data_IF_744042693838
#
_entry.id   IF_744042693838
#
_cell.length_a   1.000
_cell.length_b   1.000
_cell.length_c   1.000
_cell.angle_alpha   90.00
_cell.angle_beta   90.00
_cell.angle_gamma   90.00
#
_symmetry.space_group_name_H-M   'P 1'
#
loop_
_entity.id
_entity.type
_entity.pdbx_description
1 polymer ?
#
# COMPACT_ATOMS: atom_id res chain seq x y z
N UNK A 1 9.12 -12.23 -12.64
CA UNK A 1 9.22 -12.81 -13.98
C UNK A 1 11.12 -12.21 -14.08
N UNK A 2 11.53 -13.36 -14.01
CA UNK A 2 13.08 -13.11 -14.77
C UNK A 2 13.92 -12.53 -15.64
N UNK A 3 14.48 -11.26 -15.44
CA UNK A 3 14.59 -10.14 -16.54
C UNK A 3 15.53 -10.89 -17.00
N UNK A 4 15.49 -11.48 -18.44
CA UNK A 4 16.87 -11.62 -19.06
C UNK A 4 17.30 -11.22 -20.28
N UNK A 5 16.44 -9.73 -20.35
CA UNK A 5 16.83 -8.89 -21.94
C UNK A 5 17.02 -7.96 -21.55
N UNK A 6 17.97 -6.63 -21.91
CA UNK A 6 17.78 -5.40 -21.49
C UNK A 6 16.23 -5.03 -21.95
N UNK A 7 15.81 -3.86 -21.45
CA UNK A 7 14.55 -3.01 -21.44
C UNK A 7 14.45 -1.72 -22.35
N UNK A 8 15.83 -1.51 -22.86
CA UNK A 8 16.28 -0.34 -23.74
C UNK A 8 16.52 -0.81 -24.94
N UNK A 9 17.48 -1.99 -25.35
CA UNK A 9 18.08 -2.45 -26.42
C UNK A 9 17.63 -3.92 -26.99
N UNK A 10 16.71 -4.74 -25.97
CA UNK A 10 16.62 -6.22 -26.31
C UNK A 10 17.72 -7.04 -26.36
N UNK A 11 19.24 -6.94 -26.09
CA UNK A 11 20.51 -7.79 -25.68
C UNK A 11 20.02 -8.12 -24.54
N UNK A 12 20.61 -9.72 -24.84
CA UNK A 12 20.29 -10.31 -23.57
C UNK A 12 21.40 -9.80 -22.49
N UNK A 13 21.44 -10.00 -21.25
CA UNK A 13 21.75 -9.70 -20.27
C UNK A 13 22.73 -10.65 -19.59
N UNK A 14 24.19 -10.17 -19.10
CA UNK A 14 25.26 -11.16 -18.61
C UNK A 14 24.68 -10.55 -17.07
N UNK A 15 25.67 -11.39 -16.32
CA UNK A 15 25.82 -11.36 -14.95
C UNK A 15 27.53 -10.39 -15.01
N UNK A 16 27.53 -9.13 -14.33
CA UNK A 16 28.65 -8.60 -13.77
C UNK A 16 28.44 -8.01 -12.13
N UNK A 17 29.55 -8.19 -11.71
CA UNK A 17 29.73 -7.82 -9.83
C UNK A 17 29.63 -6.08 -9.57
N UNK A 18 29.09 -5.54 -8.58
CA UNK A 18 28.89 -4.22 -8.40
C UNK A 18 28.87 -4.12 -6.57
N UNK A 19 30.05 -3.58 -6.35
CA UNK A 19 30.62 -3.76 -5.26
C UNK A 19 30.39 -4.70 -4.38
N UNK A 20 29.42 -4.24 -3.20
CA UNK A 20 29.67 -5.58 -1.83
C UNK A 20 27.93 -6.03 -2.61
N UNK A 21 27.19 -5.46 -3.61
CA UNK A 21 26.10 -6.15 -3.94
C UNK A 21 25.95 -7.18 -4.80
N UNK A 22 27.24 -8.12 -4.74
CA UNK A 22 27.39 -8.83 -5.68
C UNK A 22 27.13 -9.00 -6.93
N UNK A 23 26.50 -10.58 -7.97
CA UNK A 23 26.58 -10.38 -9.35
C UNK A 23 25.10 -9.43 -9.64
N UNK A 24 25.07 -8.59 -10.47
CA UNK A 24 23.69 -7.68 -11.06
C UNK A 24 23.76 -8.07 -12.48
N UNK A 25 22.63 -8.26 -12.75
CA UNK A 25 22.78 -8.09 -14.50
C UNK A 25 22.64 -7.12 -15.14
N UNK A 26 23.55 -7.32 -16.64
CA UNK A 26 24.21 -6.12 -16.83
C UNK A 26 24.25 -5.90 -18.41
N UNK A 27 23.31 -4.71 -18.94
CA UNK A 27 23.72 -5.27 -20.30
C UNK A 27 24.88 -4.21 -21.05
N UNK A 28 25.88 -4.83 -21.86
CA UNK A 28 26.78 -4.40 -22.05
C UNK A 28 26.66 -3.32 -22.91
N UNK A 29 25.63 -2.82 -23.60
CA UNK A 29 25.64 -2.37 -24.48
C UNK A 29 25.26 -0.93 -24.48
N UNK A 30 24.21 -0.68 -23.47
CA UNK A 30 23.94 0.10 -23.14
C UNK A 30 24.63 0.48 -21.53
N UNK A 31 25.16 0.02 -21.35
CA UNK A 31 26.56 0.14 -19.90
C UNK A 31 25.64 0.37 -18.72
N UNK A 32 24.22 -0.58 -18.30
CA UNK A 32 23.23 -0.21 -17.54
C UNK A 32 22.70 -1.44 -16.84
N UNK A 33 23.16 -1.47 -15.06
CA UNK A 33 22.68 -2.60 -14.05
C UNK A 33 21.13 -2.77 -13.94
N UNK A 34 20.61 -3.69 -14.04
CA UNK A 34 19.73 -4.19 -13.43
C UNK A 34 19.31 -4.97 -12.33
N UNK A 35 18.55 -4.20 -11.43
CA UNK A 35 18.33 -4.70 -9.82
C UNK A 35 16.92 -5.97 -9.57
N UNK A 36 16.92 -6.22 -9.12
CA UNK A 36 15.69 -6.98 -9.10
C UNK A 36 14.81 -6.33 -7.81
N UNK A 37 14.54 -5.67 -8.09
CA UNK A 37 13.63 -4.77 -7.12
C UNK A 37 12.20 -5.05 -7.05
N UNK A 38 11.88 -5.14 -5.70
CA UNK A 38 10.20 -5.64 -5.65
C UNK A 38 9.71 -3.97 -6.10
N UNK A 39 8.63 -4.17 -6.33
CA UNK A 39 7.66 -3.14 -6.84
C UNK A 39 7.17 -2.52 -5.82
N UNK A 40 6.92 -1.07 -5.60
CA UNK A 40 6.02 -0.56 -4.71
C UNK A 40 4.65 -0.17 -4.78
N UNK A 41 3.91 -0.45 -3.74
CA UNK A 41 2.59 -0.02 -3.94
C UNK A 41 2.40 0.42 -2.35
N UNK A 42 1.28 1.13 -1.56
CA UNK A 42 0.91 1.67 -0.54
C UNK A 42 -0.28 1.15 -0.17
N UNK A 43 -0.35 0.94 1.36
CA UNK A 43 -1.95 -0.20 1.97
C UNK A 43 -2.60 1.13 3.34
N UNK A 44 -3.44 1.35 3.06
CA UNK A 44 -3.93 2.57 3.79
C UNK A 44 -5.40 2.34 4.57
N UNK A 45 -4.89 2.76 6.06
CA UNK A 45 -6.28 2.57 6.42
C UNK A 45 -6.38 3.67 6.67
N UNK A 46 -7.55 4.56 6.65
CA UNK A 46 -8.53 5.77 6.22
C UNK A 46 -9.57 5.84 7.36
N UNK A 47 -8.99 6.92 8.70
CA UNK A 47 -9.65 7.18 9.59
C UNK A 47 -10.46 8.21 9.07
N UNK A 48 -11.53 8.16 9.85
CA UNK A 48 -12.50 10.10 9.43
C UNK A 48 -12.76 10.30 10.90
N UNK A 49 -13.46 11.75 11.10
CA UNK A 49 -13.12 12.53 12.55
C UNK A 49 -14.29 11.87 13.49
N UNK A 50 -15.19 10.61 13.27
CA UNK A 50 -15.48 10.12 14.09
C UNK A 50 -14.78 8.44 14.68
N UNK A 51 -13.96 8.78 14.02
CA UNK A 51 -13.07 7.79 14.50
C UNK A 51 -13.74 6.17 14.02
N UNK A 52 -14.63 5.96 12.84
CA UNK A 52 -14.82 5.15 12.16
C UNK A 52 -13.42 4.69 10.60
N UNK A 53 -13.29 3.77 9.92
CA UNK A 53 -12.02 3.26 9.39
C UNK A 53 -13.02 3.21 8.11
N UNK A 54 -12.45 3.55 7.24
CA UNK A 54 -13.26 3.03 5.78
C UNK A 54 -12.42 1.62 5.39
N UNK A 55 -13.42 0.34 4.98
CA UNK A 55 -13.33 -0.71 4.70
C UNK A 55 -14.06 -0.73 3.07
N UNK A 56 -13.00 -1.36 2.16
CA UNK A 56 -13.23 -1.37 0.82
C UNK A 56 -13.65 -2.67 0.22
N UNK A 57 -14.68 -2.99 -0.15
CA UNK A 57 -15.01 -4.21 -0.64
C UNK A 57 -14.47 -4.48 -2.20
N UNK A 58 -13.62 -5.45 -2.80
CA UNK A 58 -12.86 -5.65 -3.72
C UNK A 58 -13.03 -7.54 -4.01
N UNK A 59 -14.32 -8.07 -4.90
CA UNK A 59 -14.19 -8.80 -4.77
C UNK A 59 -13.28 -9.89 -5.74
N UNK A 60 -12.22 -9.27 -6.31
CA UNK A 60 -11.08 -9.68 -7.24
C UNK A 60 -9.95 -9.93 -6.01
N UNK A 61 -9.79 -9.64 -5.03
CA UNK A 61 -9.34 -9.85 -4.05
C UNK A 61 -9.41 -11.05 -2.84
N UNK A 62 -10.96 -10.73 -2.62
CA UNK A 62 -11.52 -11.31 -1.50
C UNK A 62 -12.77 -11.12 -1.47
N UNK A 63 -13.53 -12.20 -1.58
CA UNK A 63 -15.14 -12.46 -1.84
C UNK A 63 -15.58 -12.49 -0.70
N UNK A 64 -15.00 -13.10 0.57
CA UNK A 64 -15.24 -12.76 1.74
C UNK A 64 -15.85 -11.68 2.92
N UNK A 65 -14.48 -11.21 2.46
CA UNK A 65 -13.88 -9.77 3.12
C UNK A 65 -13.81 -8.66 2.74
N UNK A 66 -13.79 -7.96 3.55
CA UNK A 66 -12.98 -6.48 3.08
C UNK A 66 -11.90 -6.29 3.00
N UNK A 67 -11.00 -5.01 2.30
CA UNK A 67 -9.72 -5.09 1.96
C UNK A 67 -9.40 -3.28 3.00
N UNK A 68 -8.14 -2.97 3.08
CA UNK A 68 -7.82 -1.58 3.36
C UNK A 68 -7.70 -1.43 1.45
N UNK A 69 -7.39 0.43 1.49
CA UNK A 69 -7.06 0.78 0.34
C UNK A 69 -5.72 0.61 0.05
N UNK A 70 -5.32 0.24 -1.33
CA UNK A 70 -3.75 -0.11 -1.87
C UNK A 70 -4.03 0.29 -2.98
N UNK A 71 -2.18 0.62 -3.52
CA UNK A 71 -2.28 0.89 -4.91
C UNK A 71 -0.95 1.35 -5.31
N UNK A 72 -0.38 0.90 -6.25
CA UNK A 72 0.98 1.21 -7.25
C UNK A 72 1.21 2.55 -7.07
N UNK A 73 2.36 2.56 -6.72
CA UNK A 73 3.30 3.51 -6.84
C UNK A 73 3.82 3.94 -8.71
N UNK A 74 3.13 5.20 -8.58
CA UNK A 74 3.39 5.62 -10.12
C UNK A 74 4.99 6.43 -10.54
N UNK A 75 5.32 6.40 -11.31
CA UNK A 75 6.67 7.09 -11.68
C UNK A 75 6.66 8.64 -11.54
N UNK A 76 7.31 9.30 -11.17
CA UNK A 76 7.40 10.48 -10.19
C UNK A 76 6.11 10.84 -9.47
N UNK A 77 5.78 10.26 -8.15
CA UNK A 77 4.90 9.89 -7.25
C UNK A 77 6.04 9.85 -5.98
N UNK A 78 5.54 10.52 -5.11
CA UNK A 78 6.29 10.24 -3.63
C UNK A 78 5.00 9.11 -2.99
N UNK A 79 5.39 8.23 -2.04
CA UNK A 79 3.94 6.91 -1.33
C UNK A 79 3.38 8.09 -0.89
N UNK A 80 3.42 9.55 -0.60
CA UNK A 80 2.41 10.15 -0.05
C UNK A 80 1.38 10.72 -0.91
N UNK A 81 1.89 10.96 -2.08
CA UNK A 81 1.41 11.48 -2.74
C UNK A 81 0.67 10.23 -3.71
N UNK A 82 0.78 8.86 -3.33
CA UNK A 82 0.26 7.40 -4.27
C UNK A 82 -0.58 7.61 -3.06
N UNK A 83 -0.37 7.85 -1.92
CA UNK A 83 -2.02 7.72 -0.91
C UNK A 83 -2.90 8.49 -1.06
N UNK A 84 -2.24 9.82 -1.17
CA UNK A 84 -3.61 10.93 -1.94
C UNK A 84 -4.21 10.67 -2.99
N UNK A 85 -3.61 10.02 -4.11
CA UNK A 85 -4.14 9.67 -5.26
C UNK A 85 -5.30 8.03 -5.05
N UNK A 86 -4.80 7.12 -4.33
CA UNK A 86 -5.27 6.35 -3.92
C UNK A 86 -6.68 6.33 -3.81
N UNK A 87 -6.93 7.12 -2.64
CA UNK A 87 -7.45 7.16 -1.10
C UNK A 87 -8.68 7.71 -2.32
N UNK A 88 -8.22 8.79 -2.96
CA UNK A 88 -9.46 9.51 -3.97
C UNK A 88 -9.78 8.82 -4.91
N UNK A 89 -9.36 8.39 -5.69
CA UNK A 89 -9.41 7.05 -6.78
C UNK A 89 -10.52 6.16 -6.55
N UNK A 90 -9.89 5.45 -5.54
CA UNK A 90 -11.16 4.26 -4.40
C UNK A 90 -12.20 4.66 -4.15
N UNK A 91 -12.11 5.68 -3.64
CA UNK A 91 -12.89 6.18 -2.62
C UNK A 91 -13.72 7.80 -2.44
N UNK A 92 -13.53 8.26 -3.44
CA UNK A 92 -13.44 9.85 -3.55
C UNK A 92 -13.61 10.92 -2.48
N UNK A 93 -12.87 10.08 -1.35
CA UNK A 93 -12.19 10.71 0.07
C UNK A 93 -11.12 11.71 -0.41
N UNK A 94 -11.29 12.80 0.49
CA UNK A 94 -9.71 13.58 0.40
C UNK A 94 -9.06 13.65 1.77
N UNK A 95 -8.03 13.23 1.68
CA UNK A 95 -6.81 13.25 2.74
C UNK A 95 -5.65 14.51 2.72
N UNK A 96 -6.56 14.66 4.44
CA UNK A 96 -5.84 15.82 4.95
C UNK A 96 -4.77 16.04 5.43
N UNK A 97 -4.57 14.08 6.16
CA UNK A 97 -2.77 13.79 6.40
C UNK A 97 -3.08 12.51 6.52
N UNK A 98 -1.51 11.73 6.07
CA UNK A 98 -1.00 10.76 6.37
C UNK A 98 0.12 10.97 7.05
N UNK A 99 -0.02 9.22 7.26
CA UNK A 99 1.41 8.92 8.33
C UNK A 99 1.92 7.72 8.32
N UNK A 100 3.10 7.12 7.69
CA UNK A 100 3.38 6.19 8.06
C UNK A 100 3.66 5.45 9.09
N UNK A 101 3.49 4.28 8.73
CA UNK A 101 3.25 2.91 9.93
C UNK A 101 4.66 2.05 9.76
N UNK A 102 4.13 1.18 8.72
CA UNK A 102 5.42 -0.04 8.52
C UNK A 102 5.39 -1.02 7.15
N UNK A 103 6.10 -0.98 6.71
CA UNK A 103 6.49 -1.33 5.27
C UNK A 103 6.29 -3.25 5.72
N UNK A 104 5.74 -3.91 4.78
CA UNK A 104 5.44 -5.02 4.57
C UNK A 104 5.47 -6.23 2.88
N UNK A 105 6.73 -6.95 3.52
CA UNK A 105 6.98 -7.55 2.33
C UNK A 105 5.86 -8.69 1.75
N UNK A 106 5.27 -8.93 0.27
CA UNK A 106 4.56 -9.86 -0.31
C UNK A 106 5.20 -10.41 -1.20
N UNK A 107 6.00 -11.60 -0.87
CA UNK A 107 6.50 -12.36 -1.73
C UNK A 107 5.81 -13.05 -3.02
N UNK A 108 4.42 -13.44 -2.78
CA UNK A 108 3.72 -13.80 -3.99
C UNK A 108 3.75 -13.06 -5.22
N UNK A 109 4.07 -11.72 -4.81
CA UNK A 109 4.03 -10.61 -6.36
C UNK A 109 5.23 -9.70 -6.62
N UNK A 110 6.33 -9.88 -5.57
CA UNK A 110 7.79 -9.42 -5.15
C UNK A 110 7.03 -7.93 -4.99
N UNK A 111 6.28 -7.64 -4.28
CA UNK A 111 6.09 -6.30 -3.42
C UNK A 111 5.95 -5.81 -2.42
N UNK A 112 7.03 -4.57 -2.31
CA UNK A 112 6.60 -3.89 -1.22
C UNK A 112 5.62 -3.05 -0.43
N UNK A 113 4.79 -3.14 0.65
CA UNK A 113 3.66 -2.62 1.17
C UNK A 113 3.72 -1.53 2.02
N UNK A 114 3.62 -0.61 1.30
CA UNK A 114 4.04 0.86 2.71
C UNK A 114 2.86 1.10 3.22
N UNK A 115 2.75 0.70 4.58
CA UNK A 115 1.55 0.96 5.51
C UNK A 115 1.53 2.15 5.82
N UNK A 116 0.43 2.85 5.69
CA UNK A 116 -0.38 4.36 6.43
C UNK A 116 -1.65 4.76 7.05
N UNK A 117 -1.36 5.26 7.68
CA UNK A 117 -3.19 5.74 8.53
C UNK A 117 -3.10 7.24 7.30
N UNK A 118 -4.59 7.07 6.86
CA UNK A 118 -4.91 8.31 6.51
C UNK A 118 -5.79 9.09 6.98
N UNK A 119 -6.27 10.78 7.48
CA UNK A 119 -7.05 11.16 7.92
C UNK A 119 -7.98 12.11 6.97
N UNK A 120 -9.31 11.38 6.98
CA UNK A 120 -10.45 12.32 6.04
C UNK A 120 -11.23 13.09 6.49
N UNK A 121 -12.11 14.07 6.35
CA UNK A 121 -13.34 14.25 6.91
C UNK A 121 -14.58 13.43 5.95
N UNK A 122 -15.25 12.59 6.52
CA UNK A 122 -16.53 11.68 5.94
C UNK A 122 -17.36 12.72 4.48
N UNK A 123 -17.17 12.30 3.64
CA UNK A 123 -17.89 13.13 2.91
C UNK A 123 -18.97 11.56 1.64
N UNK A 124 -19.40 12.06 0.72
CA UNK A 124 -19.82 10.75 -0.37
C UNK A 124 -18.73 9.90 -0.68
N UNK A 125 -19.43 9.04 -1.07
CA UNK A 125 -18.25 7.56 -1.29
C UNK A 125 -18.39 8.43 -3.17
N UNK A 126 -17.34 7.93 -3.67
CA UNK A 126 -17.00 8.15 -5.37
C UNK A 126 -17.29 7.08 -5.69
N UNK A 127 -17.51 7.24 -7.26
CA UNK A 127 -17.88 5.52 -7.88
C UNK A 127 -16.32 5.12 -8.20
N UNK A 128 -15.64 4.27 -8.12
CA UNK A 128 -14.37 3.34 -8.88
C UNK A 128 -14.71 2.14 -9.22
N UNK A 129 -14.15 2.00 -10.41
CA UNK A 129 -14.87 0.65 -11.06
C UNK A 129 -13.70 -0.58 -10.20
N UNK A 130 -13.02 -0.26 -9.37
CA UNK A 130 -11.89 -1.36 -8.46
C UNK A 130 -12.89 -1.51 -7.53
N UNK A 131 -13.37 -0.87 -6.99
CA UNK A 131 -14.40 -1.16 -5.65
C UNK A 131 -15.95 -1.16 -5.93
N UNK A 132 -16.02 -2.48 -5.57
CA UNK A 132 -17.46 -3.17 -5.45
C UNK A 132 -18.36 -2.56 -4.23
N UNK A 133 -17.72 -2.26 -3.07
CA UNK A 133 -18.83 -1.37 -2.08
C UNK A 133 -17.77 -1.07 -1.12
N UNK A 134 -18.28 0.03 -0.27
CA UNK A 134 -17.29 0.94 0.66
C UNK A 134 -18.29 1.34 1.83
N UNK A 135 -17.82 0.55 3.01
CA UNK A 135 -18.38 1.40 4.24
C UNK A 135 -17.60 1.94 5.42
N UNK A 136 -18.24 3.20 6.25
CA UNK A 136 -17.19 3.35 7.47
C UNK A 136 -17.76 2.18 8.64
N UNK A 137 -16.95 1.91 9.43
CA UNK A 137 -17.16 0.89 10.45
C UNK A 137 -16.06 1.07 11.88
N UNK A 138 -16.77 0.91 12.78
CA UNK A 138 -15.87 1.62 14.01
C UNK A 138 -14.67 0.16 14.05
N UNK A 139 -13.34 0.48 14.68
CA UNK A 139 -12.37 -0.10 14.40
C UNK A 139 -12.30 -1.66 15.06
N UNK A 140 -13.26 -1.53 16.01
CA UNK A 140 -13.87 -2.60 16.95
C UNK A 140 -14.22 -3.97 15.69
N UNK A 141 -15.33 -3.45 15.33
CA UNK A 141 -15.64 -4.44 14.26
C UNK A 141 -15.03 -4.54 12.87
N UNK A 142 -14.59 -3.69 12.55
CA UNK A 142 -13.65 -3.31 11.02
C UNK A 142 -12.70 -4.53 11.67
N UNK A 143 -12.07 -4.51 12.64
CA UNK A 143 -10.86 -6.07 12.47
C UNK A 143 -11.36 -6.79 12.72
N UNK A 144 -12.50 -7.77 12.67
CA UNK A 144 -13.36 -8.67 12.20
C UNK A 144 -13.78 -9.04 11.06
N UNK A 145 -13.68 -7.72 10.01
CA UNK A 145 -14.49 -7.90 8.67
C UNK A 145 -13.30 -7.96 7.51
N UNK A 146 -12.10 -7.70 8.21
CA UNK A 146 -11.11 -7.32 6.74
C UNK A 146 -10.32 -8.41 6.67
N UNK A 147 -9.71 -9.01 5.56
CA UNK A 147 -9.03 -10.36 4.68
C UNK A 147 -7.66 -9.74 6.04
N UNK A 148 -7.18 -11.68 6.49
CA UNK A 148 -6.42 -11.83 7.23
C UNK A 148 -5.21 -12.48 6.62
N UNK A 149 -5.65 -13.64 5.87
CA UNK A 149 -4.70 -14.71 5.61
C UNK A 149 -4.36 -14.36 4.11
N UNK A 150 -4.90 -13.90 3.20
CA UNK A 150 -3.86 -13.41 1.58
C UNK A 150 -3.39 -12.13 1.78
N UNK A 151 -3.55 -11.38 2.28
CA UNK A 151 -2.96 -9.77 2.79
C UNK A 151 -2.74 -9.10 4.23
N UNK A 152 -2.26 -8.22 3.79
CA UNK A 152 -1.63 -7.59 5.13
C UNK A 152 -2.81 -6.72 6.01
N UNK A 153 -3.88 -6.45 5.21
CA UNK A 153 -4.83 -5.58 5.26
C UNK A 153 -5.08 -5.56 7.37
N UNK A 154 -5.49 -7.00 7.73
CA UNK A 154 -5.69 -7.10 8.66
C UNK A 154 -4.53 -6.55 9.73
N UNK A 155 -3.23 -7.34 9.48
CA UNK A 155 -2.12 -6.98 10.34
C UNK A 155 -1.75 -5.25 10.25
N UNK A 156 -2.27 -4.91 9.13
CA UNK A 156 -1.70 -3.38 9.20
C UNK A 156 -2.62 -1.93 10.24
N UNK A 157 -4.00 -3.05 10.01
CA UNK A 157 -5.05 -2.08 10.43
C UNK A 157 -4.96 -2.32 12.22
N UNK A 158 -4.73 -3.42 12.56
CA UNK A 158 -4.49 -3.57 14.26
C UNK A 158 -3.26 -2.80 14.45
N UNK A 159 -2.09 -2.67 13.57
CA UNK A 159 -0.78 -1.70 13.86
C UNK A 159 -1.51 0.15 14.09
N UNK A 160 -2.49 -0.01 13.08
CA UNK A 160 -2.69 1.40 13.15
C UNK A 160 -3.77 1.55 14.24
N UNK A 161 -4.73 0.74 14.74
CA UNK A 161 -5.58 1.22 16.13
C UNK A 161 -4.93 1.43 17.09
N UNK A 162 -3.31 0.34 17.41
CA UNK A 162 -2.54 0.55 18.41
C UNK A 162 -1.65 1.93 18.30
N UNK A 163 -1.57 2.15 17.05
CA UNK A 163 -0.83 3.81 17.48
C UNK A 163 -1.45 4.69 17.81
N UNK A 164 -2.87 5.04 17.25
CA UNK A 164 -3.71 5.80 17.83
C UNK A 164 -4.31 5.83 18.77
N UNK A 165 -4.59 4.81 19.92
CA UNK A 165 -4.41 4.13 21.06
C UNK A 165 -3.23 4.81 21.89
N UNK A 166 -2.18 4.63 21.20
CA UNK A 166 -1.03 5.21 22.06
C UNK A 166 -0.55 7.00 22.14
N UNK A 167 -1.38 7.36 20.73
CA UNK A 167 -0.95 9.00 21.15
C UNK A 167 -1.91 9.17 21.66
N UNK A 168 -3.50 8.74 21.67
CA UNK A 168 -4.51 9.25 22.54
C UNK A 168 -3.72 9.41 23.92
N UNK A 169 -3.49 8.26 24.42
CA UNK A 169 -3.04 8.09 25.88
C UNK A 169 -2.32 9.36 26.19
N UNK A 170 -1.34 9.68 24.99
CA UNK A 170 0.12 10.68 25.87
C UNK A 170 -0.49 11.75 25.43
N UNK A 171 -2.04 12.44 25.23
CA UNK A 171 -2.20 13.50 25.14
C UNK A 171 -3.20 13.56 26.34
N UNK A 172 -3.54 12.68 27.20
CA UNK A 172 -4.36 12.67 28.27
C UNK A 172 -3.23 12.82 29.61
N UNK A 173 -2.09 12.99 29.34
CA UNK A 173 -0.56 12.75 30.78
C UNK A 173 -0.27 14.14 30.23
N UNK A 174 -0.34 14.88 29.85
CA UNK A 174 -0.36 16.84 29.44
C UNK A 174 -1.34 17.22 29.96
#
# INVERSE_FOLDING_TARGET
>A
MELNFCTQCGRKLVLKPVGDEGEQKYCTECNRYYFDNPASCVLVAIFNERNEVLLLKQNYISQKHYTLCSGYLKKGETLEETVVREVFEETGQRVISCEYVQSYYFPPKNLIMEGFIAFVKASEFGNSNEVDDLMWEKPEQAVTMVERENNWSGEHLDKCILKLNQKSFSFRLL
#
